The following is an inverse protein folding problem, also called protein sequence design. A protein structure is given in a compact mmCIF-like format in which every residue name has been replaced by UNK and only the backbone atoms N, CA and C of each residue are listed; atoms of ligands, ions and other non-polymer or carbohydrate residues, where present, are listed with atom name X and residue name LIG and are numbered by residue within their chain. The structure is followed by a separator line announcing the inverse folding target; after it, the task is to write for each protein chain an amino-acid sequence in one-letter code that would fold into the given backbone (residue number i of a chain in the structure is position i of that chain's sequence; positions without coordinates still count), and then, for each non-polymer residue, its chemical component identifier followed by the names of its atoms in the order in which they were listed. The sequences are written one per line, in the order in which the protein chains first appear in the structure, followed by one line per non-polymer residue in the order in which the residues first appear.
data_IF_067197280292
#
_entry.id   IF_067197280292
#
_cell.length_a   1.000
_cell.length_b   1.000
_cell.length_c   1.000
_cell.angle_alpha   90.00
_cell.angle_beta   90.00
_cell.angle_gamma   90.00
#
_symmetry.space_group_name_H-M   'P 1'
#
loop_
_entity.id
_entity.type
_entity.pdbx_description
1 polymer ?
#
# COMPACT_ATOMS: atom_id res chain seq x y z
N UNK A 1 22.59 -10.88 -13.89
CA UNK A 1 21.09 -10.74 -13.18
C UNK A 1 21.73 -12.04 -11.86
N UNK A 2 20.84 -11.92 -11.23
CA UNK A 2 21.45 -12.67 -10.23
C UNK A 2 20.28 -14.21 -10.09
N UNK A 3 20.76 -15.39 -10.22
CA UNK A 3 18.70 -16.51 -10.32
C UNK A 3 19.42 -17.34 -8.68
N UNK A 4 18.10 -18.35 -8.32
CA UNK A 4 18.20 -19.10 -7.48
C UNK A 4 18.20 -20.20 -8.20
N UNK A 5 18.39 -21.38 -8.50
CA UNK A 5 18.98 -22.85 -9.12
C UNK A 5 18.90 -23.60 -8.22
N UNK A 6 17.65 -24.06 -8.19
CA UNK A 6 16.94 -24.57 -6.51
C UNK A 6 17.79 -24.08 -5.08
N UNK A 7 18.99 -24.59 -4.68
CA UNK A 7 19.13 -24.04 -3.25
C UNK A 7 20.52 -23.28 -3.63
N UNK A 8 20.98 -23.19 -4.40
CA UNK A 8 21.96 -22.28 -4.81
C UNK A 8 21.82 -20.73 -5.65
N UNK A 9 22.48 -19.63 -4.92
CA UNK A 9 22.78 -18.22 -6.06
C UNK A 9 23.84 -18.04 -6.63
N UNK A 10 23.36 -18.19 -7.90
CA UNK A 10 24.47 -18.02 -8.83
C UNK A 10 24.09 -16.30 -10.17
N UNK A 11 25.35 -15.95 -10.41
CA UNK A 11 25.18 -14.64 -11.42
C UNK A 11 25.46 -15.10 -13.03
N UNK A 12 24.19 -14.33 -13.19
CA UNK A 12 23.95 -14.75 -14.94
C UNK A 12 24.25 -13.86 -15.64
N UNK A 13 23.99 -13.67 -17.08
CA UNK A 13 24.06 -12.55 -18.15
C UNK A 13 22.74 -11.88 -18.24
N UNK A 14 22.53 -11.30 -18.17
CA UNK A 14 21.03 -10.72 -18.20
C UNK A 14 20.09 -11.19 -19.56
N UNK A 15 20.07 -11.69 -20.49
CA UNK A 15 19.43 -12.67 -21.44
C UNK A 15 19.54 -14.20 -21.01
N UNK A 16 20.18 -14.65 -19.93
CA UNK A 16 20.22 -15.82 -19.32
C UNK A 16 18.48 -16.41 -19.25
N UNK A 17 17.46 -17.64 -19.70
CA UNK A 17 16.87 -17.86 -19.53
C UNK A 17 16.99 -19.15 -18.94
N UNK A 18 16.11 -19.09 -17.48
CA UNK A 18 16.23 -20.41 -16.58
C UNK A 18 15.53 -21.84 -17.14
N UNK A 19 16.39 -22.71 -17.28
CA UNK A 19 15.95 -24.05 -17.78
C UNK A 19 14.72 -24.60 -17.05
N UNK A 20 13.40 -24.30 -17.06
CA UNK A 20 12.77 -24.31 -15.89
C UNK A 20 11.99 -26.00 -16.29
N UNK A 21 12.73 -26.83 -17.32
CA UNK A 21 12.76 -28.64 -17.38
C UNK A 21 13.76 -29.05 -16.24
N UNK A 22 15.21 -28.37 -15.62
CA UNK A 22 16.31 -29.02 -15.24
C UNK A 22 16.08 -28.29 -14.13
N UNK A 23 15.69 -27.01 -13.76
CA UNK A 23 15.48 -26.22 -12.50
C UNK A 23 13.82 -25.56 -12.28
N UNK A 24 13.28 -26.91 -11.83
CA UNK A 24 11.60 -26.56 -11.71
C UNK A 24 11.42 -25.33 -10.72
N UNK A 25 12.22 -25.13 -9.84
CA UNK A 25 12.55 -24.14 -8.48
C UNK A 25 13.16 -22.55 -9.27
N UNK A 26 13.74 -22.73 -9.81
CA UNK A 26 14.68 -21.90 -10.59
C UNK A 26 14.00 -20.27 -10.88
N UNK A 27 14.50 -19.57 -10.50
CA UNK A 27 13.86 -17.99 -10.35
C UNK A 27 15.37 -17.10 -10.60
N UNK A 28 14.91 -16.05 -11.09
CA UNK A 28 15.87 -14.82 -11.39
C UNK A 28 14.95 -13.94 -9.97
N UNK A 29 15.97 -14.03 -9.42
CA UNK A 29 15.86 -12.58 -8.19
C UNK A 29 15.93 -11.46 -8.20
N UNK A 30 16.87 -10.59 -8.95
CA UNK A 30 17.14 -9.17 -9.53
C UNK A 30 17.98 -9.13 -10.41
N UNK A 31 18.14 -8.10 -10.73
CA UNK A 31 19.03 -7.44 -12.19
C UNK A 31 19.68 -6.16 -11.95
N UNK A 32 21.11 -6.44 -11.64
CA UNK A 32 22.18 -5.20 -11.61
C UNK A 32 22.39 -4.47 -12.90
N UNK A 33 21.20 -3.44 -13.03
CA UNK A 33 20.87 -2.42 -14.00
C UNK A 33 22.71 -0.76 -14.10
N UNK A 34 22.62 -0.37 -15.01
CA UNK A 34 23.17 0.61 -14.87
C UNK A 34 22.91 2.08 -15.54
N UNK A 35 22.69 3.49 -14.98
CA UNK A 35 22.32 3.97 -15.66
C UNK A 35 23.77 5.77 -15.37
N UNK A 36 23.12 6.81 -15.83
CA UNK A 36 23.62 7.90 -15.95
C UNK A 36 24.29 7.83 -14.55
N UNK A 37 24.02 7.95 -13.44
CA UNK A 37 24.28 7.84 -11.56
C UNK A 37 25.21 6.74 -11.38
N UNK A 38 24.72 5.50 -11.90
CA UNK A 38 25.94 4.46 -11.35
C UNK A 38 25.44 3.39 -11.62
N UNK A 39 25.35 1.92 -10.70
CA UNK A 39 24.67 1.07 -11.11
C UNK A 39 23.91 0.77 -9.71
N UNK A 40 22.57 -0.25 -9.71
CA UNK A 40 21.58 -0.36 -9.26
C UNK A 40 21.01 -1.91 -9.55
N UNK A 41 19.67 -2.52 -8.19
CA UNK A 41 19.48 -3.55 -8.21
C UNK A 41 18.20 -3.31 -8.68
N UNK A 42 17.66 -3.94 -9.58
CA UNK A 42 15.91 -4.04 -9.82
C UNK A 42 15.58 -5.43 -9.73
N UNK A 43 14.28 -5.50 -8.94
CA UNK A 43 13.37 -6.66 -9.12
C UNK A 43 13.71 -7.25 -10.82
N UNK A 44 13.18 -8.93 -10.83
CA UNK A 44 13.98 -9.93 -11.84
C UNK A 44 12.21 -9.31 -12.99
N UNK A 45 12.64 -9.25 -14.53
CA UNK A 45 12.10 -9.22 -15.19
C UNK A 45 10.13 -9.94 -15.07
N UNK A 46 9.60 -9.99 -15.32
CA UNK A 46 7.87 -10.37 -15.14
C UNK A 46 7.76 -10.32 -13.70
N UNK A 47 8.43 -10.09 -12.42
CA UNK A 47 7.99 -10.14 -11.01
C UNK A 47 6.88 -8.66 -10.59
N UNK A 48 6.72 -7.82 -12.08
CA UNK A 48 5.42 -6.81 -11.51
C UNK A 48 4.55 -7.58 -10.89
N UNK A 49 3.95 -8.65 -11.49
CA UNK A 49 3.19 -9.56 -10.87
C UNK A 49 3.04 -10.04 -10.09
N UNK A 50 4.37 -10.42 -9.84
CA UNK A 50 4.56 -11.54 -8.46
C UNK A 50 3.91 -11.24 -7.32
N UNK A 51 3.01 -11.36 -6.59
CA UNK A 51 2.43 -11.32 -5.30
C UNK A 51 3.25 -10.27 -3.95
N UNK A 52 2.70 -9.46 -3.75
CA UNK A 52 3.32 -8.70 -2.53
C UNK A 52 4.30 -9.45 -1.70
N UNK A 53 3.71 -10.74 -1.94
CA UNK A 53 3.76 -11.76 -0.68
C UNK A 53 5.54 -12.35 -0.58
N UNK A 54 5.87 -12.32 -2.12
CA UNK A 54 7.41 -13.10 -2.40
C UNK A 54 8.32 -12.83 -1.72
N UNK A 55 9.01 -14.15 -1.15
CA UNK A 55 9.92 -14.07 -0.52
C UNK A 55 11.45 -13.81 -0.93
N UNK A 56 11.07 -13.60 -2.42
CA UNK A 56 11.88 -13.51 -3.53
C UNK A 56 11.82 -11.86 -3.83
N UNK A 57 11.14 -11.08 -2.96
CA UNK A 57 11.16 -9.90 -3.13
C UNK A 57 12.33 -9.03 -2.73
N UNK A 58 13.04 -8.07 -3.60
CA UNK A 58 13.91 -7.29 -3.03
C UNK A 58 13.19 -6.49 -1.64
N UNK A 59 13.92 -6.08 -1.11
CA UNK A 59 14.06 -5.38 0.09
C UNK A 59 15.22 -4.63 0.87
N UNK A 60 15.17 -3.00 0.82
CA UNK A 60 16.09 -2.03 1.37
C UNK A 60 16.43 -2.22 2.80
N UNK A 61 17.31 -2.82 3.30
CA UNK A 61 17.70 -2.65 4.37
C UNK A 61 17.69 -1.49 5.07
N UNK A 62 16.65 -0.42 5.77
CA UNK A 62 17.61 0.67 6.23
C UNK A 62 18.48 1.00 7.42
N UNK A 63 18.71 -0.43 8.21
CA UNK A 63 19.78 -0.18 9.38
C UNK A 63 21.43 -0.35 8.53
N UNK A 64 21.43 -0.53 7.40
CA UNK A 64 22.66 -0.77 6.01
C UNK A 64 22.94 0.73 5.86
N UNK A 65 21.80 1.30 5.63
CA UNK A 65 22.09 2.72 4.97
C UNK A 65 22.75 3.76 6.22
N UNK A 66 24.20 3.46 5.88
CA UNK A 66 24.81 4.54 6.90
C UNK A 66 25.46 6.66 5.74
N UNK A 67 24.88 7.41 6.60
CA UNK A 67 25.30 8.15 6.29
C UNK A 67 26.74 8.74 6.66
N UNK A 68 27.35 9.81 6.05
CA UNK A 68 28.90 10.34 6.75
C UNK A 68 28.95 10.74 8.17
N UNK A 69 27.68 11.45 8.33
CA UNK A 69 27.58 11.13 10.45
C UNK A 69 26.71 9.95 10.81
N UNK A 70 26.77 9.19 10.10
CA UNK A 70 26.70 7.69 10.56
C UNK A 70 25.10 7.42 11.59
N UNK A 71 24.37 8.08 10.78
CA UNK A 71 22.94 8.00 11.15
C UNK A 71 21.90 7.10 9.80
N UNK A 72 21.08 6.80 10.07
CA UNK A 72 20.07 5.29 9.71
C UNK A 72 18.66 5.88 9.12
N UNK A 73 18.65 6.87 8.04
CA UNK A 73 17.52 7.26 7.70
C UNK A 73 17.26 6.95 6.18
N UNK A 74 16.42 6.76 6.36
CA UNK A 74 15.87 6.01 4.66
C UNK A 74 14.60 7.28 4.40
N UNK A 75 14.85 8.07 3.38
CA UNK A 75 13.69 8.94 2.87
C UNK A 75 12.36 8.54 2.09
N UNK A 76 11.41 8.17 2.83
CA UNK A 76 10.22 8.11 2.33
C UNK A 76 9.84 8.68 1.19
N UNK A 77 9.17 7.43 -0.10
CA UNK A 77 8.77 7.83 -1.23
C UNK A 77 7.01 7.55 -0.98
N UNK A 78 6.38 8.38 -1.94
CA UNK A 78 5.10 8.00 -1.58
C UNK A 78 4.84 6.14 -2.51
N UNK A 79 3.93 5.57 -1.35
CA UNK A 79 4.21 4.20 -2.10
C UNK A 79 5.28 3.36 -1.95
N UNK A 80 6.08 3.71 -0.98
CA UNK A 80 6.73 2.92 -0.12
C UNK A 80 6.13 1.79 0.31
N UNK A 81 6.68 0.76 0.55
CA UNK A 81 6.50 -0.60 1.29
C UNK A 81 7.32 -0.36 2.29
N UNK A 82 7.07 -0.22 3.75
CA UNK A 82 7.44 -0.27 5.20
C UNK A 82 7.38 -1.88 5.70
N UNK A 83 8.55 -2.41 6.00
CA UNK A 83 8.45 -4.26 6.50
C UNK A 83 9.00 -3.81 7.76
N UNK A 84 8.16 -4.13 9.00
CA UNK A 84 8.86 -4.50 10.52
C UNK A 84 8.29 -5.62 10.95
N UNK A 85 9.30 -6.71 10.61
CA UNK A 85 9.02 -7.78 11.33
C UNK A 85 7.90 -8.49 10.19
N UNK A 86 6.78 -9.20 10.79
CA UNK A 86 6.59 -9.78 9.48
C UNK A 86 4.98 -8.82 9.32
N UNK A 87 4.93 -7.53 9.45
CA UNK A 87 4.04 -6.43 9.50
C UNK A 87 4.26 -5.55 8.51
N UNK A 88 3.21 -4.87 7.33
CA UNK A 88 3.78 -4.04 6.25
C UNK A 88 3.11 -2.99 6.12
N UNK A 89 3.41 -1.86 5.93
CA UNK A 89 2.92 -0.84 5.72
C UNK A 89 2.83 -0.14 3.98
N UNK A 90 1.79 0.01 3.63
CA UNK A 90 2.00 1.07 2.27
C UNK A 90 2.10 2.71 2.51
N UNK A 91 2.69 3.35 2.02
CA UNK A 91 2.66 4.74 2.24
C UNK A 91 1.29 4.79 1.23
N UNK A 92 0.48 5.30 1.76
CA UNK A 92 -0.49 5.78 0.49
C UNK A 92 -0.72 7.41 0.29
N UNK A 93 -0.05 8.18 1.04
CA UNK A 93 0.17 9.36 0.58
C UNK A 93 0.50 9.88 2.03
N UNK A 94 1.47 11.31 1.48
CA UNK A 94 1.98 11.88 2.33
C UNK A 94 2.04 13.75 2.23
N UNK A 95 2.65 14.36 2.98
CA UNK A 95 2.25 16.25 2.85
C UNK A 95 3.41 16.71 3.30
N UNK A 96 4.26 17.17 2.73
CA UNK A 96 5.66 17.94 3.20
C UNK A 96 5.42 19.43 2.40
N UNK A 97 6.22 20.10 3.33
CA UNK A 97 6.27 21.77 2.52
C UNK A 97 6.88 22.02 1.59
N UNK A 98 7.80 20.55 1.12
CA UNK A 98 9.09 20.90 0.25
C UNK A 98 8.91 19.62 -0.89
N UNK A 99 7.75 19.08 -1.28
CA UNK A 99 7.19 18.42 -2.18
C UNK A 99 7.44 18.73 -3.36
N UNK A 100 8.42 18.50 -4.12
CA UNK A 100 8.58 18.85 -5.36
C UNK A 100 7.88 17.92 -6.83
N UNK A 101 6.94 17.56 -6.02
CA UNK A 101 5.93 16.93 -7.04
C UNK A 101 4.90 17.45 -8.14
N UNK A 102 4.83 17.68 -9.39
CA UNK A 102 3.83 18.10 -9.99
C UNK A 102 2.41 16.98 -10.19
N UNK A 103 1.38 17.95 -9.96
CA UNK A 103 -0.09 16.95 -10.05
C UNK A 103 -0.21 16.20 -10.94
N UNK A 104 0.29 15.83 -12.58
CA UNK A 104 0.93 15.16 -12.88
C UNK A 104 1.83 13.94 -13.03
N UNK A 105 2.63 14.18 -12.32
CA UNK A 105 4.08 12.99 -11.94
C UNK A 105 2.91 12.31 -10.65
N UNK A 106 2.26 13.01 -9.68
CA UNK A 106 1.33 12.50 -8.32
C UNK A 106 0.47 11.44 -9.48
N UNK A 107 -0.56 12.05 -10.15
CA UNK A 107 -1.82 11.26 -11.29
C UNK A 107 -1.44 10.24 -11.68
N UNK A 108 -0.07 10.32 -12.84
CA UNK A 108 1.04 9.16 -12.93
C UNK A 108 0.88 8.54 -12.32
N UNK A 109 1.27 7.91 -11.19
CA UNK A 109 1.92 7.51 -10.01
C UNK A 109 0.93 6.58 -9.50
N UNK A 110 -0.30 7.50 -8.83
CA UNK A 110 -1.63 7.20 -8.66
C UNK A 110 -2.22 5.83 -9.57
N UNK A 111 -2.52 6.70 -10.58
CA UNK A 111 -2.89 5.58 -11.56
C UNK A 111 -1.86 4.17 -11.59
N UNK A 112 -0.49 4.00 -12.24
CA UNK A 112 0.63 3.07 -11.73
C UNK A 112 -0.49 2.26 -10.60
N UNK A 113 -0.43 2.62 -9.86
CA UNK A 113 -0.44 1.56 -7.80
C UNK A 113 -2.21 1.32 -7.87
N UNK A 114 -2.96 2.06 -8.78
CA UNK A 114 -4.30 1.56 -8.56
C UNK A 114 -4.84 0.71 -9.54
N UNK A 115 -5.49 -0.31 -8.52
CA UNK A 115 -5.87 -1.35 -9.15
C UNK A 115 -7.26 -1.35 -10.13
N UNK A 116 -6.77 -2.46 -11.43
CA UNK A 116 -7.87 -2.21 -12.27
C UNK A 116 -8.95 -3.24 -11.96
N UNK A 117 -10.31 -2.56 -12.43
CA UNK A 117 -11.84 -2.99 -11.71
C UNK A 117 -12.37 -2.96 -12.84
N UNK A 118 -12.96 -4.11 -12.99
CA UNK A 118 -14.10 -4.34 -14.24
C UNK A 118 -15.33 -3.65 -14.09
N UNK A 119 -15.61 -3.24 -15.29
CA UNK A 119 -17.22 -2.85 -14.99
C UNK A 119 -18.30 -3.28 -15.96
N UNK A 120 -19.24 -2.53 -15.73
CA UNK A 120 -20.29 -3.67 -16.74
C UNK A 120 -20.17 -3.68 -18.62
N UNK A 121 -19.59 -3.01 -18.81
CA UNK A 121 -18.43 -2.87 -20.22
C UNK A 121 -18.00 -4.96 -20.18
N UNK A 122 -17.47 -4.97 -19.10
CA UNK A 122 -16.53 -6.42 -19.08
C UNK A 122 -17.38 -7.66 -18.48
N UNK A 123 -18.52 -7.48 -18.79
CA UNK A 123 -19.57 -8.91 -18.29
C UNK A 123 -19.42 -9.54 -19.37
N UNK A 124 -19.48 -10.80 -19.22
CA UNK A 124 -19.43 -12.00 -20.38
C UNK A 124 -20.59 -12.18 -20.92
N UNK A 125 -21.57 -11.95 -20.06
CA UNK A 125 -23.32 -12.52 -20.44
C UNK A 125 -24.27 -11.52 -20.48
N UNK A 126 -24.69 -10.82 -22.01
CA UNK A 126 -25.82 -9.83 -21.73
C UNK A 126 -27.06 -10.13 -20.99
N UNK A 127 -27.36 -11.16 -20.78
CA UNK A 127 -28.52 -11.53 -19.67
C UNK A 127 -28.38 -11.11 -18.28
N UNK A 128 -27.64 -10.88 -17.77
CA UNK A 128 -27.28 -10.27 -16.58
C UNK A 128 -28.09 -8.96 -16.30
N UNK A 129 -28.81 -9.02 -15.56
CA UNK A 129 -29.57 -7.34 -14.55
C UNK A 129 -28.85 -6.95 -14.02
N UNK A 130 -28.37 -6.22 -14.75
CA UNK A 130 -27.35 -4.77 -14.69
C UNK A 130 -27.81 -3.73 -13.39
N UNK A 131 -27.76 -4.03 -12.32
CA UNK A 131 -28.17 -3.18 -11.27
C UNK A 131 -27.49 -3.34 -10.18
N UNK A 132 -26.93 -2.35 -9.14
CA UNK A 132 -26.43 -2.24 -8.27
C UNK A 132 -27.19 -3.29 -6.87
N UNK A 133 -26.53 -4.23 -6.71
CA UNK A 133 -26.62 -4.91 -5.31
C UNK A 133 -27.14 -3.90 -4.19
N UNK A 134 -26.36 -2.98 -3.99
CA UNK A 134 -27.35 -1.97 -2.55
C UNK A 134 -28.50 -1.51 -3.19
N UNK A 135 -28.02 -0.63 -3.58
CA UNK A 135 -29.56 0.52 -4.45
C UNK A 135 -30.35 0.08 -5.46
N UNK A 136 -30.30 -1.42 -5.87
CA UNK A 136 -30.82 -1.57 -6.99
C UNK A 136 -31.23 -0.82 -8.11
N UNK A 137 -30.55 0.19 -8.10
CA UNK A 137 -30.61 1.25 -9.57
C UNK A 137 -29.24 0.61 -10.63
N UNK A 138 -29.85 1.21 -11.89
CA UNK A 138 -28.93 0.66 -13.07
C UNK A 138 -28.10 2.01 -13.34
N UNK A 139 -27.66 2.97 -12.89
CA UNK A 139 -27.30 4.28 -13.24
C UNK A 139 -25.77 3.66 -13.45
N UNK A 140 -25.25 3.85 -14.83
CA UNK A 140 -23.83 3.71 -14.50
C UNK A 140 -22.95 5.19 -15.29
N UNK A 141 -22.43 5.64 -14.65
CA UNK A 141 -21.77 6.85 -15.30
C UNK A 141 -20.34 7.14 -14.41
N UNK A 142 -19.21 7.83 -15.37
CA UNK A 142 -17.82 8.05 -14.89
C UNK A 142 -17.77 8.84 -13.33
N UNK A 143 -18.64 9.32 -12.71
CA UNK A 143 -18.18 9.65 -11.41
C UNK A 143 -19.67 8.77 -10.63
N UNK A 144 -20.07 7.78 -10.84
CA UNK A 144 -20.48 6.71 -9.89
C UNK A 144 -20.92 5.60 -10.42
N UNK A 145 -20.03 4.78 -11.09
CA UNK A 145 -19.87 3.72 -11.92
C UNK A 145 -20.38 2.18 -11.39
N UNK A 146 -20.98 1.44 -12.39
CA UNK A 146 -21.57 0.21 -11.63
C UNK A 146 -19.85 -0.43 -11.53
N UNK A 147 -19.52 -1.39 -10.57
CA UNK A 147 -17.82 -1.95 -10.72
C UNK A 147 -18.07 -3.42 -10.60
N UNK A 148 -17.55 -4.15 -11.05
CA UNK A 148 -17.16 -5.66 -10.13
C UNK A 148 -16.59 -5.64 -8.80
N UNK A 149 -17.43 -5.24 -7.25
CA UNK A 149 -16.62 -4.85 -6.24
C UNK A 149 -15.97 -6.54 -6.11
N UNK A 150 -16.49 -7.56 -5.96
CA UNK A 150 -15.72 -8.56 -5.66
C UNK A 150 -15.80 -9.78 -7.12
N UNK A 151 -15.91 -11.30 -6.48
CA UNK A 151 -16.02 -12.41 -7.25
C UNK A 151 -17.45 -12.94 -6.91
N UNK A 152 -18.50 -12.28 -7.17
CA UNK A 152 -19.83 -12.64 -7.16
C UNK A 152 -20.59 -12.91 -8.58
N UNK A 153 -21.20 -13.66 -8.38
CA UNK A 153 -21.57 -13.64 -10.27
C UNK A 153 -23.17 -13.20 -10.58
N UNK A 154 -23.26 -12.56 -11.59
CA UNK A 154 -24.13 -11.55 -11.75
C UNK A 154 -24.17 -10.39 -11.56
N UNK A 155 -25.74 -9.81 -11.35
CA UNK A 155 -26.09 -8.76 -10.29
C UNK A 155 -25.65 -8.78 -8.66
N UNK A 156 -25.25 -9.83 -8.20
CA UNK A 156 -24.73 -9.78 -6.69
C UNK A 156 -22.93 -9.38 -6.84
N UNK A 157 -22.31 -9.35 -7.90
CA UNK A 157 -21.14 -8.76 -7.83
C UNK A 157 -20.94 -7.10 -8.15
N UNK A 158 -22.19 -6.44 -8.75
CA UNK A 158 -22.31 -5.04 -9.36
C UNK A 158 -22.96 -4.62 -8.13
N UNK A 159 -21.87 -3.45 -8.36
CA UNK A 159 -22.48 -2.15 -6.74
C UNK A 159 -21.90 -0.86 -7.32
N UNK A 160 -22.50 -0.11 -7.17
CA UNK A 160 -21.81 1.31 -7.41
C UNK A 160 -20.73 2.01 -6.67
N UNK A 161 -20.09 2.18 -7.25
CA UNK A 161 -18.70 3.34 -6.18
C UNK A 161 -19.12 3.75 -4.96
N UNK A 162 -20.28 5.06 -5.19
CA UNK A 162 -20.59 5.25 -3.93
C UNK A 162 -21.47 4.89 -3.18
N UNK A 163 -22.04 3.66 -3.57
CA UNK A 163 -23.11 2.85 -2.71
C UNK A 163 -21.71 2.01 -1.82
N UNK A 164 -20.68 1.31 -2.52
CA UNK A 164 -19.74 0.46 -1.60
C UNK A 164 -19.08 1.42 -0.77
N UNK A 165 -18.41 2.74 -1.44
CA UNK A 165 -18.20 3.36 -0.36
C UNK A 165 -18.87 3.98 1.38
N UNK A 166 -20.11 4.36 0.74
CA UNK A 166 -20.77 4.43 2.03
C UNK A 166 -20.93 3.43 3.07
N UNK A 167 -21.12 1.84 2.25
CA UNK A 167 -21.07 0.90 2.84
C UNK A 167 -20.02 0.45 3.69
N UNK A 168 -18.36 0.59 2.92
CA UNK A 168 -17.57 0.40 3.99
C UNK A 168 -17.23 1.67 4.93
N UNK A 169 -17.55 2.67 4.46
CA UNK A 169 -17.44 4.25 5.69
C UNK A 169 -18.43 3.39 7.07
N UNK A 170 -19.52 2.81 6.75
CA UNK A 170 -20.50 2.37 7.77
C UNK A 170 -19.74 1.06 8.79
N UNK A 171 -18.77 0.28 8.21
CA UNK A 171 -17.90 -0.53 8.81
C UNK A 171 -16.29 0.43 9.85
N UNK A 172 -16.43 1.71 9.30
CA UNK A 172 -14.91 1.93 10.14
C UNK A 172 -15.14 2.01 11.21
N UNK A 173 -14.07 1.73 11.81
CA UNK A 173 -14.40 2.18 13.50
C UNK A 173 -12.74 3.04 13.76
N UNK A 174 -12.76 4.11 14.12
CA UNK A 174 -11.87 4.97 14.98
C UNK A 174 -11.77 4.79 16.19
N UNK A 175 -9.95 4.66 17.24
CA UNK A 175 -9.92 4.74 18.33
C UNK A 175 -9.61 5.96 18.66
N UNK A 176 -10.44 6.46 19.90
CA UNK A 176 -10.41 7.70 20.40
C UNK A 176 -9.14 8.18 21.09
N UNK A 177 -8.83 9.09 20.40
CA UNK A 177 -7.21 10.01 20.65
C UNK A 177 -6.65 9.86 22.09
N UNK A 178 -5.61 9.02 22.42
CA UNK A 178 -5.54 8.80 24.15
C UNK A 178 -4.01 10.64 24.00
N UNK A 179 -3.86 11.23 25.43
CA UNK A 179 -2.86 12.22 25.67
C UNK A 179 -1.56 11.78 24.74
N UNK A 180 -1.23 10.49 24.80
CA UNK A 180 -0.21 9.99 23.87
C UNK A 180 0.00 9.95 22.61
N UNK A 181 -0.84 10.05 21.74
CA UNK A 181 -1.46 9.62 20.55
C UNK A 181 -2.40 10.73 19.81
N UNK A 182 -2.47 12.06 20.46
CA UNK A 182 -3.53 12.92 19.62
C UNK A 182 -2.45 13.86 18.26
N UNK A 183 -1.68 13.19 17.89
CA UNK A 183 -1.15 13.33 16.25
C UNK A 183 -1.26 11.87 15.38
N UNK A 184 -1.77 11.13 16.22
CA UNK A 184 -2.12 9.77 15.40
C UNK A 184 -3.44 9.16 15.56
N UNK A 185 -4.18 9.31 14.30
CA UNK A 185 -5.07 8.88 14.20
C UNK A 185 -5.61 7.45 13.35
N UNK A 186 -5.88 6.30 13.79
CA UNK A 186 -5.91 5.45 13.22
C UNK A 186 -7.80 4.56 13.57
N UNK A 187 -7.61 4.19 11.62
CA UNK A 187 -8.93 3.97 11.46
C UNK A 187 -8.53 2.27 11.54
N UNK A 188 -10.14 1.65 11.34
CA UNK A 188 -9.86 0.24 11.57
C UNK A 188 -11.19 -0.33 10.92
N UNK A 189 -10.78 -1.09 9.93
CA UNK A 189 -12.00 -1.92 9.56
C UNK A 189 -11.50 -3.74 9.59
N UNK A 190 -12.58 -4.11 10.30
CA UNK A 190 -12.84 -6.08 10.80
C UNK A 190 -12.22 -6.30 9.51
N UNK A 191 -13.17 -6.40 8.85
CA UNK A 191 -13.37 -6.69 7.51
C UNK A 191 -14.10 -6.09 6.19
N UNK A 192 -12.64 -5.60 5.60
CA UNK A 192 -12.43 -5.41 4.08
C UNK A 192 -12.87 -6.39 2.67
N UNK A 193 -13.76 -6.55 3.16
CA UNK A 193 -14.18 -8.41 2.22
C UNK A 193 -15.55 -8.38 1.93
N UNK A 194 -16.37 -8.68 0.71
CA UNK A 194 -16.90 -9.35 0.43
C UNK A 194 -17.81 -10.46 1.23
N UNK A 195 -19.44 -10.30 2.25
CA UNK A 195 -19.87 -10.94 3.03
C UNK A 195 -19.85 -12.34 2.40
N UNK A 196 -20.52 -12.23 1.06
CA UNK A 196 -20.41 -13.76 0.75
C UNK A 196 -19.59 -14.45 -0.45
N UNK A 197 -18.53 -13.91 -0.50
CA UNK A 197 -17.54 -14.71 -1.67
C UNK A 197 -15.76 -14.00 -1.19
N UNK A 198 -15.97 -13.83 0.06
CA UNK A 198 -14.68 -13.13 0.86
C UNK A 198 -13.86 -12.67 0.02
N UNK A 199 -13.94 -11.97 -1.24
CA UNK A 199 -12.80 -11.41 -1.91
C UNK A 199 -12.63 -10.16 -0.98
N UNK A 200 -11.32 -9.64 -0.96
CA UNK A 200 -11.07 -8.09 -0.65
C UNK A 200 -12.27 -7.12 -1.22
N UNK A 201 -13.06 -5.83 -1.13
CA UNK A 201 -13.15 -4.81 -1.42
C UNK A 201 -11.71 -3.92 -2.31
N UNK A 202 -12.28 -3.01 -3.30
CA UNK A 202 -10.89 -2.59 -4.46
C UNK A 202 -11.15 -1.28 -2.74
N UNK A 203 -9.58 -0.88 -2.75
CA UNK A 203 -9.68 0.33 -1.76
C UNK A 203 -9.61 1.78 -2.91
N UNK A 204 -8.33 1.54 -3.58
CA UNK A 204 -7.86 2.65 -4.85
C UNK A 204 -7.99 1.69 -5.94
N UNK A 205 -9.17 2.54 -6.54
CA UNK A 205 -9.07 1.48 -7.95
C UNK A 205 -9.16 2.56 -9.43
N UNK A 206 -9.10 1.80 -11.09
CA UNK A 206 -9.28 2.53 -11.87
C UNK A 206 -10.10 1.72 -12.72
N UNK A 207 -10.73 2.49 -13.40
CA UNK A 207 -11.29 1.92 -14.40
C UNK A 207 -10.84 2.88 -16.01
N UNK A 208 -10.17 1.91 -17.09
CA UNK A 208 -9.03 2.72 -17.89
C UNK A 208 -8.41 4.38 -17.42
N UNK A 209 -8.72 5.26 -17.30
CA UNK A 209 -7.87 6.23 -16.68
C UNK A 209 -8.31 7.04 -15.73
N UNK A 210 -9.32 6.56 -15.24
CA UNK A 210 -10.10 7.53 -13.77
C UNK A 210 -9.68 6.88 -12.72
N UNK A 211 -9.60 7.33 -12.19
CA UNK A 211 -9.04 7.05 -10.37
C UNK A 211 -10.60 6.59 -9.14
N UNK A 212 -10.44 5.58 -8.68
CA UNK A 212 -11.87 6.16 -7.63
C UNK A 212 -11.05 5.80 -6.26
N UNK A 213 -11.02 6.27 -5.32
CA UNK A 213 -10.87 6.45 -3.86
C UNK A 213 -12.41 5.60 -3.00
N UNK A 214 -12.08 4.79 -2.57
CA UNK A 214 -13.35 4.39 -1.55
C UNK A 214 -13.10 4.83 -0.19
N UNK A 215 -12.27 4.89 -0.13
CA UNK A 215 -11.41 5.77 1.05
C UNK A 215 -10.55 7.11 0.95
N UNK A 216 -11.08 8.03 1.49
CA UNK A 216 -10.25 9.32 0.58
C UNK A 216 -10.35 10.38 1.84
N UNK A 217 -9.61 9.75 2.65
CA UNK A 217 -9.24 10.14 4.24
C UNK A 217 -8.45 11.89 3.51
N UNK A 218 -7.66 12.05 2.90
CA UNK A 218 -6.97 12.70 2.12
C UNK A 218 -7.76 13.87 2.24
N UNK A 219 -8.88 14.38 1.54
CA UNK A 219 -9.69 15.23 1.54
C UNK A 219 -10.34 16.01 2.63
N UNK A 220 -10.42 15.20 4.02
CA UNK A 220 -11.07 15.59 5.26
C UNK A 220 -9.72 15.64 6.02
N UNK A 221 -8.86 15.84 5.83
CA UNK A 221 -7.66 16.26 6.14
C UNK A 221 -6.93 17.62 5.75
N UNK A 222 -6.79 17.75 4.91
CA UNK A 222 -6.57 18.98 3.62
C UNK A 222 -7.55 20.42 4.14
N UNK A 223 -8.80 19.98 3.87
CA UNK A 223 -9.63 20.45 4.59
C UNK A 223 -9.50 21.19 6.32
N UNK A 224 -9.23 20.68 6.95
CA UNK A 224 -9.11 20.79 8.27
C UNK A 224 -7.95 21.21 8.44
N UNK A 225 -6.37 21.11 8.27
CA UNK A 225 -5.05 21.67 8.15
C UNK A 225 -4.44 21.83 6.99
N UNK A 226 -3.43 22.59 7.37
CA UNK A 226 -1.98 22.68 6.19
C UNK A 226 -0.52 21.60 6.92
N UNK A 227 -0.63 21.16 8.12
CA UNK A 227 0.21 20.57 9.05
C UNK A 227 0.71 19.14 8.20
N UNK A 228 2.05 19.25 8.35
CA UNK A 228 2.66 17.88 7.36
C UNK A 228 2.25 16.66 8.11
N UNK A 229 1.74 14.99 6.87
CA UNK A 229 1.32 14.04 7.61
C UNK A 229 1.98 12.95 6.72
N UNK A 230 1.91 11.56 7.25
CA UNK A 230 1.98 10.91 6.45
C UNK A 230 0.74 9.88 6.98
N UNK A 231 0.16 9.23 5.78
CA UNK A 231 -1.13 8.05 6.18
C UNK A 231 -0.20 6.33 5.41
N UNK A 232 -0.85 5.61 6.67
CA UNK A 232 0.19 4.37 6.36
C UNK A 232 -1.23 3.21 6.20
N UNK A 233 -0.87 2.53 5.38
CA UNK A 233 -2.28 1.66 5.42
C UNK A 233 -1.37 0.46 5.89
N UNK A 234 -1.84 -0.37 6.74
CA UNK A 234 -1.54 -2.06 6.68
C UNK A 234 -2.16 -2.75 5.83
N UNK A 235 -0.71 -3.59 4.71
CA UNK A 235 -1.13 -4.60 4.08
C UNK A 235 -1.68 -5.82 4.59
N UNK A 236 -2.42 -6.24 4.06
CA UNK A 236 -2.89 -8.00 4.99
C UNK A 236 -1.77 -8.62 4.71
N UNK A 237 -1.93 -9.49 5.92
CA UNK A 237 -1.44 -10.41 5.99
C UNK A 237 -1.67 -11.87 6.17
N UNK A 238 -1.33 -12.94 5.26
CA UNK A 238 -2.02 -14.14 4.91
C UNK A 238 -3.86 -13.41 4.28
N UNK A 239 -4.47 -14.27 5.23
CA UNK A 239 -6.05 -14.46 4.81
C UNK A 239 -6.90 -13.14 5.77
N UNK A 240 -5.98 -12.18 6.19
CA UNK A 240 -6.14 -11.34 6.72
C UNK A 240 -7.20 -10.36 6.51
N UNK A 241 -8.47 -10.50 6.28
CA UNK A 241 -9.32 -9.38 4.98
C UNK A 241 -9.21 -7.85 6.39
N UNK A 242 -8.66 -7.40 7.40
CA UNK A 242 -9.11 -6.74 8.26
C UNK A 242 -8.09 -5.69 7.46
N UNK A 243 -8.42 -4.23 7.93
CA UNK A 243 -7.90 -2.93 7.03
C UNK A 243 -7.28 -2.12 8.57
N UNK A 244 -6.03 -1.70 8.53
CA UNK A 244 -5.38 -0.39 9.35
C UNK A 244 -4.94 0.40 8.77
N UNK A 245 -5.67 1.73 9.35
CA UNK A 245 -4.85 3.20 8.26
C UNK A 245 -4.42 3.43 9.53
N UNK A 246 -3.31 4.79 9.88
CA UNK A 246 -2.69 5.71 10.56
C UNK A 246 -2.41 6.55 9.81
N UNK A 247 -3.17 7.58 10.12
CA UNK A 247 -3.13 9.46 9.54
C UNK A 247 -1.85 9.39 10.90
N UNK A 248 -0.82 10.25 10.94
CA UNK A 248 0.48 10.88 11.75
C UNK A 248 0.26 11.91 11.15
N UNK A 249 -0.37 13.15 11.85
CA UNK A 249 -0.22 14.55 11.82
C UNK A 249 0.85 15.47 12.28
N UNK A 250 1.72 16.19 11.91
CA UNK A 250 2.85 16.58 12.44
C UNK A 250 2.68 18.28 13.15
N UNK A 251 3.12 18.16 14.57
CA UNK A 251 2.98 19.56 15.13
C UNK A 251 4.14 20.56 15.56
N UNK A 252 4.13 21.29 15.98
CA UNK A 252 5.16 21.80 16.71
C UNK A 252 6.19 20.84 17.73
N UNK A 253 5.20 20.11 18.32
CA UNK A 253 5.57 19.68 19.70
C UNK A 253 5.59 18.09 19.06
N UNK A 254 5.27 17.81 17.52
CA UNK A 254 5.21 16.50 17.70
C UNK A 254 5.71 16.03 15.80
N UNK A 255 7.00 15.94 15.91
CA UNK A 255 7.63 15.79 14.52
C UNK A 255 7.95 14.22 14.43
N UNK A 256 8.10 13.66 15.17
CA UNK A 256 8.59 12.31 15.15
C UNK A 256 7.74 11.08 15.75
N UNK A 257 7.57 10.20 15.33
CA UNK A 257 6.76 8.46 15.33
C UNK A 257 7.26 7.97 16.00
N UNK A 258 6.83 6.72 16.73
CA UNK A 258 7.53 5.39 17.08
C UNK A 258 6.83 4.69 16.37
N UNK A 259 7.13 3.46 15.96
CA UNK A 259 6.42 2.35 15.33
C UNK A 259 6.86 1.03 16.45
N UNK A 260 6.05 0.44 17.12
CA UNK A 260 6.14 -0.73 17.75
C UNK A 260 4.98 -0.98 18.34
N UNK A 261 6.06 -2.50 19.47
CA UNK A 261 4.25 -3.08 20.21
C UNK A 261 4.49 -2.50 21.15
N UNK A 262 5.20 -1.98 21.84
CA UNK A 262 5.34 -0.80 22.79
C UNK A 262 4.06 -0.55 23.45
N UNK A 263 4.02 -0.25 24.51
CA UNK A 263 2.56 1.44 24.72
C UNK A 263 3.30 2.24 24.79
N UNK A 264 4.48 2.36 24.46
CA UNK A 264 5.08 3.98 24.43
C UNK A 264 5.50 4.25 22.78
N UNK A 265 4.71 3.72 22.35
CA UNK A 265 4.84 3.53 20.71
C UNK A 265 3.57 4.21 20.13
N UNK A 266 3.71 5.44 19.37
CA UNK A 266 3.06 5.96 18.63
C UNK A 266 1.87 5.18 18.03
N UNK A 267 2.63 4.72 16.66
CA UNK A 267 1.66 3.82 16.20
C UNK A 267 2.15 1.63 16.61
N UNK A 268 1.20 1.74 17.22
CA UNK A 268 1.27 0.29 18.10
C UNK A 268 0.77 -0.33 17.14
N UNK A 269 1.83 -1.49 17.17
CA UNK A 269 1.77 -2.85 16.14
C UNK A 269 1.61 -3.76 16.85
N UNK A 270 0.13 -4.83 16.63
CA UNK A 270 0.11 -6.10 17.84
C UNK A 270 0.97 -7.30 17.61
N UNK A 271 1.91 -7.35 16.86
CA UNK A 271 2.74 -8.51 16.45
C UNK A 271 3.97 -8.70 17.51
N UNK A 272 3.72 -9.80 17.39
CA UNK A 272 5.15 -10.78 18.39
C UNK A 272 6.81 -10.57 17.41
N UNK A 273 6.50 -10.62 16.31
CA UNK A 273 7.56 -10.52 15.17
C UNK A 273 7.96 -8.75 15.71
N UNK A 274 7.41 -7.93 16.02
CA UNK A 274 7.89 -6.45 16.24
C UNK A 274 8.37 -6.19 17.21
N UNK A 275 9.28 -5.04 17.43
CA UNK A 275 9.88 -5.05 18.49
C UNK A 275 9.34 -3.62 19.53
N UNK A 276 9.75 -3.84 20.75
CA UNK A 276 8.90 -3.02 21.37
C UNK A 276 8.58 -1.30 20.95
N UNK A 277 9.87 -0.22 20.46
CA UNK A 277 10.22 0.11 19.78
C UNK A 277 10.75 0.06 18.40
N UNK A 278 10.43 -0.36 17.73
CA UNK A 278 10.86 -1.11 16.41
C UNK A 278 11.78 -0.04 15.22
N UNK A 279 11.11 1.34 14.79
CA UNK A 279 11.22 2.26 14.16
C UNK A 279 10.98 3.52 14.76
N UNK A 280 11.09 4.52 13.95
CA UNK A 280 10.89 6.08 14.06
C UNK A 280 10.93 6.66 13.02
N UNK A 281 9.43 6.97 12.43
CA UNK A 281 9.13 7.97 11.13
C UNK A 281 9.72 9.28 11.61
N UNK A 282 10.45 9.84 11.49
CA UNK A 282 10.74 11.66 11.36
C UNK A 282 10.41 12.33 10.34
N UNK A 283 9.55 14.05 10.29
CA UNK A 283 9.13 14.59 9.11
C UNK A 283 10.66 15.60 9.26
N UNK A 284 10.99 16.37 8.43
CA UNK A 284 12.28 17.16 7.98
C UNK A 284 11.82 18.17 7.23
N UNK A 285 12.68 19.01 6.96
CA UNK A 285 11.73 19.99 5.89
C UNK A 285 11.63 19.46 5.06
N UNK A 286 12.60 18.42 4.31
CA UNK A 286 12.37 17.85 2.69
C UNK A 286 12.03 16.94 1.88
N UNK A 287 11.04 16.01 3.99
CA UNK A 287 10.38 14.71 3.30
C UNK A 287 10.12 14.05 4.67
N UNK A 288 9.69 12.89 4.78
CA UNK A 288 9.35 11.91 6.07
C UNK A 288 10.70 10.60 5.96
N UNK A 289 11.14 10.26 6.80
CA UNK A 289 12.53 8.92 7.17
C UNK A 289 12.09 8.31 7.99
N UNK A 290 12.73 7.41 7.74
CA UNK A 290 12.45 6.00 8.39
C UNK A 290 13.95 6.07 9.05
N UNK A 291 13.65 5.61 10.44
CA UNK A 291 15.07 5.21 11.12
C UNK A 291 14.78 3.50 11.76
N UNK A 292 15.40 2.91 11.88
CA UNK A 292 15.89 1.55 12.13
C UNK A 292 15.70 1.85 13.86
N UNK A 293 15.32 1.55 14.73
CA UNK A 293 15.75 1.45 16.28
C UNK A 293 17.43 0.26 16.95
N UNK A 294 17.76 -0.34 15.82
CA UNK A 294 18.53 -1.41 16.05
C UNK A 294 17.82 -2.72 16.60
N UNK A 295 16.69 -2.87 16.37
CA UNK A 295 15.64 -2.99 16.99
C UNK A 295 15.84 -4.66 16.63
#
# INVERSE_FOLDING_TARGET
QIIRNEDQIDFAKPDHVIDTIQHPNGRSLCQLKKDKEGYYLDHAIGTQNQEEESVDRLWLVARSLKNEGGKYDYKIQKFDAIKLGRVRFRVKDFRCDQLHMSEKELYEQELREAMEVKGTKDLDDPSDQIQCRICWGNEDDSTNPLILACKCKGSVGLIHFQCLKSWVLTQKQEKPPNAMNQNVRSFYWKRFECEICKQMYPYTFKIAHTIYKIIDLINEITSQTQNNYILLESMPLDKNTSRNIHLLQVTPEQSEFKLGRGHESQVRINDISVSRCHAIIKCKSDGFYIEDNTS
#
